data_IF_065039351359
#
_entry.id   IF_065039351359
#
_cell.length_a   1.000
_cell.length_b   1.000
_cell.length_c   1.000
_cell.angle_alpha   90.00
_cell.angle_beta   90.00
_cell.angle_gamma   90.00
#
_symmetry.space_group_name_H-M   'P 1'
#
loop_
_entity.id
_entity.type
_entity.pdbx_description
1 polymer ?
#
# COMPACT_ATOMS: atom_id res chain seq x y z
N UNK A 1 -7.40 -0.51 -25.19
CA UNK A 1 -8.14 0.75 -25.38
C UNK A 1 -8.00 1.43 -23.96
N UNK A 2 -6.72 2.27 -24.36
CA UNK A 2 -6.55 3.44 -22.92
C UNK A 2 -7.91 4.53 -22.62
N UNK A 3 -8.02 4.12 -21.49
CA UNK A 3 -9.54 5.38 -21.13
C UNK A 3 -8.58 6.03 -20.40
N UNK A 4 -9.01 7.26 -21.49
CA UNK A 4 -8.26 9.00 -21.21
C UNK A 4 -9.84 9.10 -20.06
N UNK A 5 -9.88 9.56 -18.99
CA UNK A 5 -10.72 9.95 -18.09
C UNK A 5 -10.14 11.35 -17.62
N UNK A 6 -10.42 12.62 -17.97
CA UNK A 6 -10.41 13.99 -17.28
C UNK A 6 -9.70 14.08 -15.78
N UNK A 7 -9.26 15.40 -15.68
CA UNK A 7 -8.82 15.51 -14.42
C UNK A 7 -9.30 15.12 -13.05
N UNK A 8 -9.50 14.45 -12.66
CA UNK A 8 -9.57 13.98 -11.22
C UNK A 8 -8.49 14.51 -10.14
N UNK A 9 -8.63 15.52 -9.43
CA UNK A 9 -7.46 15.58 -9.08
C UNK A 9 -7.17 14.80 -7.80
N UNK A 10 -5.85 14.36 -7.54
CA UNK A 10 -5.72 12.98 -6.89
C UNK A 10 -5.63 13.48 -5.36
N UNK A 11 -5.79 12.44 -4.30
CA UNK A 11 -6.09 12.67 -3.05
C UNK A 11 -4.70 13.40 -2.63
N UNK A 12 -4.85 14.72 -1.47
CA UNK A 12 -3.78 15.06 -1.28
C UNK A 12 -2.32 13.86 -0.67
N UNK A 13 -2.79 13.07 0.36
CA UNK A 13 -1.60 12.03 0.76
C UNK A 13 -1.11 11.53 -0.54
N UNK A 14 -1.91 11.25 -1.56
CA UNK A 14 -1.20 10.78 -2.59
C UNK A 14 -0.10 11.74 -3.49
N UNK A 15 -0.56 12.86 -3.78
CA UNK A 15 0.20 14.21 -3.84
C UNK A 15 1.46 14.60 -3.23
N UNK A 16 1.41 14.70 -1.66
CA UNK A 16 2.50 14.91 -0.91
C UNK A 16 3.67 13.37 -0.72
N UNK A 17 3.03 12.16 -1.13
CA UNK A 17 3.94 11.17 -1.12
C UNK A 17 4.62 10.93 -2.55
N UNK A 18 3.96 11.17 -3.40
CA UNK A 18 5.07 11.70 -4.80
C UNK A 18 6.11 12.75 -4.72
N UNK A 19 6.01 14.18 -3.91
CA UNK A 19 6.43 14.95 -3.80
C UNK A 19 8.00 14.77 -2.65
N UNK A 20 7.65 13.69 -1.69
CA UNK A 20 8.19 13.21 -0.75
C UNK A 20 9.26 12.52 -1.18
N UNK A 21 8.94 11.72 -2.48
CA UNK A 21 9.92 10.26 -2.78
C UNK A 21 11.02 10.57 -3.21
N UNK A 22 11.52 11.36 -4.35
CA UNK A 22 12.55 12.13 -4.37
C UNK A 22 13.58 12.60 -2.98
N UNK A 23 12.78 12.71 -2.60
CA UNK A 23 13.65 13.63 -1.07
C UNK A 23 13.78 12.37 -0.30
N UNK A 24 13.16 11.49 0.11
CA UNK A 24 13.41 10.18 1.03
C UNK A 24 14.38 8.98 -0.01
N UNK A 25 14.18 9.15 -1.14
CA UNK A 25 14.79 7.77 -1.81
C UNK A 25 15.99 8.65 -2.72
N UNK A 26 17.14 8.94 -2.62
CA UNK A 26 17.75 10.03 -3.17
C UNK A 26 19.42 9.33 -3.34
N UNK A 27 19.68 7.88 -3.01
CA UNK A 27 20.81 7.14 -3.15
C UNK A 27 21.36 6.53 -4.02
N UNK A 28 20.73 6.92 -5.35
CA UNK A 28 21.23 6.86 -6.93
C UNK A 28 20.90 5.12 -7.04
N UNK A 29 20.14 4.75 -6.67
CA UNK A 29 19.59 3.33 -6.94
C UNK A 29 18.87 3.65 -8.17
N UNK A 30 19.07 2.63 -9.31
CA UNK A 30 18.53 2.40 -10.60
C UNK A 30 16.95 1.32 -10.43
N UNK A 31 16.10 2.25 -10.67
CA UNK A 31 14.96 1.83 -10.29
C UNK A 31 14.61 0.76 -11.51
N UNK A 32 13.72 -0.09 -11.54
CA UNK A 32 13.24 -0.85 -12.70
C UNK A 32 11.81 -0.98 -13.34
N UNK A 33 11.36 0.44 -12.91
CA UNK A 33 10.27 0.67 -12.74
C UNK A 33 9.85 2.36 -12.94
N UNK A 34 8.64 3.20 -13.68
CA UNK A 34 8.49 4.14 -13.36
C UNK A 34 7.70 4.83 -12.01
N UNK A 35 8.04 5.81 -11.43
CA UNK A 35 7.15 6.32 -10.04
C UNK A 35 5.69 6.18 -10.80
N UNK A 36 4.84 5.13 -9.53
CA UNK A 36 3.61 4.65 -9.51
C UNK A 36 3.18 5.10 -8.12
N UNK A 37 1.79 5.53 -7.99
CA UNK A 37 1.08 5.55 -6.88
C UNK A 37 -0.46 4.42 -6.64
N UNK A 38 -0.58 4.30 -5.41
CA UNK A 38 -1.40 3.54 -5.47
C UNK A 38 -2.10 3.76 -3.73
N UNK A 39 -3.39 3.61 -3.77
CA UNK A 39 -3.58 4.21 -2.11
C UNK A 39 -5.39 3.14 -1.71
N UNK A 40 -5.63 3.32 -1.14
CA UNK A 40 -7.31 2.83 -0.58
C UNK A 40 -7.46 3.64 0.23
N UNK A 41 -8.90 3.86 -0.01
CA UNK A 41 -10.04 4.84 1.30
C UNK A 41 -10.09 3.97 3.01
N UNK A 42 -10.27 4.85 3.78
CA UNK A 42 -11.00 4.39 5.12
C UNK A 42 -12.10 3.75 4.95
N UNK A 43 -13.02 3.73 5.71
CA UNK A 43 -14.38 3.59 5.47
C UNK A 43 -15.18 3.49 7.25
N UNK A 44 -16.24 4.27 7.10
CA UNK A 44 -16.83 3.89 8.08
C UNK A 44 -18.49 2.88 7.78
N UNK A 45 -18.37 2.43 8.72
CA UNK A 45 -20.06 1.71 8.25
C UNK A 45 -20.77 2.40 9.38
N UNK A 46 -22.33 2.20 8.45
CA UNK A 46 -23.53 2.84 8.69
C UNK A 46 -24.67 2.17 9.70
N UNK A 47 -24.36 0.96 9.12
CA UNK A 47 -25.26 0.04 10.05
C UNK A 47 -24.82 -1.65 9.58
N UNK A 48 -24.81 -2.59 10.82
CA UNK A 48 -24.18 -3.69 10.43
C UNK A 48 -23.07 -3.66 11.64
N UNK A 49 -22.91 -3.15 12.75
CA UNK A 49 -21.48 -3.52 13.52
C UNK A 49 -21.77 -5.21 14.34
N UNK A 50 -20.28 -5.66 14.14
CA UNK A 50 -21.00 -7.13 14.95
C UNK A 50 -21.17 -8.08 13.89
N UNK A 51 -22.02 -7.51 13.08
CA UNK A 51 -22.79 -9.11 12.09
C UNK A 51 -21.85 -9.46 11.23
N UNK A 52 -20.64 -9.09 10.91
CA UNK A 52 -19.75 -9.30 9.73
C UNK A 52 -19.01 -10.95 9.84
N UNK A 53 -18.67 -10.55 10.65
CA UNK A 53 -17.78 -12.03 11.30
C UNK A 53 -19.21 -12.97 11.97
N UNK A 54 -20.35 -13.11 11.69
CA UNK A 54 -21.20 -13.66 11.79
C UNK A 54 -22.28 -14.22 10.77
N UNK A 55 -21.70 -14.14 9.77
CA UNK A 55 -22.32 -14.49 8.38
C UNK A 55 -23.52 -13.05 8.08
N UNK A 56 -23.85 -11.79 8.73
CA UNK A 56 -24.76 -10.83 8.77
C UNK A 56 -23.95 -10.13 7.73
N UNK A 57 -25.32 -8.77 7.55
CA UNK A 57 -25.42 -8.02 6.48
C UNK A 57 -24.35 -6.49 7.06
N UNK A 58 -23.97 -6.10 6.33
CA UNK A 58 -23.33 -4.47 6.68
C UNK A 58 -23.37 -3.70 5.51
N UNK A 59 -23.50 -2.27 6.09
CA UNK A 59 -23.57 -1.21 5.04
C UNK A 59 -22.78 -0.21 5.09
N UNK A 60 -21.31 -0.83 4.66
CA UNK A 60 -20.25 0.60 4.69
C UNK A 60 -20.10 1.65 3.70
N UNK A 61 -19.67 2.63 3.78
CA UNK A 61 -19.30 3.92 2.91
C UNK A 61 -18.12 3.67 3.28
N UNK A 62 -17.39 3.73 1.66
CA UNK A 62 -15.66 4.41 1.79
C UNK A 62 -15.91 6.28 2.15
N UNK A 63 -14.65 6.33 2.79
CA UNK A 63 -14.24 8.02 3.29
C UNK A 63 -13.58 9.00 2.11
N UNK A 64 -13.24 10.31 2.40
CA UNK A 64 -12.74 11.09 1.27
C UNK A 64 -11.04 11.09 1.78
N UNK A 65 -10.86 10.27 2.90
CA UNK A 65 -9.57 9.89 3.58
C UNK A 65 -9.10 8.64 3.10
N UNK A 66 -7.53 8.99 2.66
CA UNK A 66 -6.73 7.31 1.75
C UNK A 66 -5.38 7.39 2.87
N UNK A 67 -5.48 6.21 2.72
CA UNK A 67 -3.51 5.82 2.92
C UNK A 67 -3.02 5.57 1.44
N UNK A 68 -1.69 6.25 1.14
CA UNK A 68 -1.63 6.04 -0.33
C UNK A 68 0.20 6.10 -0.32
N UNK A 69 0.93 5.34 -0.82
CA UNK A 69 2.04 4.95 -1.33
C UNK A 69 2.00 5.70 -3.06
N UNK A 70 3.01 6.16 -2.75
CA UNK A 70 4.13 6.83 -4.06
C UNK A 70 5.76 6.13 -4.11
N UNK A 71 5.66 5.27 -5.01
CA UNK A 71 7.02 4.34 -5.41
C UNK A 71 7.19 3.92 -6.56
N UNK A 72 8.66 3.15 -6.62
CA UNK A 72 9.36 2.90 -8.21
C UNK A 72 9.65 1.04 -7.41
N UNK A 73 9.68 0.31 -8.20
CA UNK A 73 10.20 -1.36 -8.19
C UNK A 73 11.55 -1.19 -8.41
N UNK A 74 11.81 -2.13 -7.27
CA UNK A 74 13.56 -2.22 -7.76
C UNK A 74 13.73 -3.40 -8.03
N UNK A 75 15.10 -3.71 -8.78
CA UNK A 75 15.71 -5.61 -9.28
C UNK A 75 15.89 -5.85 -8.03
N UNK A 76 16.09 -5.69 -6.97
CA UNK A 76 16.40 -6.12 -5.74
C UNK A 76 15.54 -6.78 -5.16
N UNK A 77 14.96 -7.66 -3.87
CA UNK A 77 13.98 -8.33 -3.51
C UNK A 77 14.12 -7.89 -1.90
N UNK A 78 13.74 -6.49 -1.99
CA UNK A 78 13.95 -5.78 -0.84
C UNK A 78 12.79 -4.75 -0.74
N UNK A 79 11.87 -4.41 0.25
CA UNK A 79 11.16 -3.45 0.20
C UNK A 79 11.33 -2.25 1.55
N UNK A 80 11.79 -1.26 0.86
CA UNK A 80 11.90 -0.32 1.80
C UNK A 80 10.68 0.91 1.68
N UNK A 81 10.41 1.20 3.07
CA UNK A 81 9.31 1.98 3.49
C UNK A 81 9.84 3.07 3.89
N UNK A 82 8.97 4.65 3.73
CA UNK A 82 9.38 5.58 4.63
C UNK A 82 7.44 6.22 5.09
N UNK A 83 7.34 6.15 6.16
CA UNK A 83 6.29 6.68 6.67
C UNK A 83 6.41 8.22 6.99
N UNK A 84 5.69 8.87 6.29
CA UNK A 84 5.65 10.30 6.02
C UNK A 84 4.59 10.83 7.84
N UNK A 85 4.15 9.98 7.91
CA UNK A 85 3.63 10.27 9.53
C UNK A 85 4.22 9.88 10.48
N UNK A 86 5.00 8.86 10.54
CA UNK A 86 5.98 8.40 11.95
C UNK A 86 6.99 8.95 11.69
N UNK A 87 7.74 9.49 10.25
CA UNK A 87 9.00 9.74 10.19
C UNK A 87 9.77 8.44 10.34
N UNK A 88 9.14 7.68 9.93
CA UNK A 88 9.91 6.19 10.22
C UNK A 88 10.38 5.82 8.63
N UNK A 89 11.66 5.17 8.98
CA UNK A 89 12.08 4.42 7.61
C UNK A 89 12.05 2.97 8.16
N UNK A 90 11.69 2.17 7.37
CA UNK A 90 11.81 0.60 7.85
C UNK A 90 12.55 0.02 6.13
N UNK A 91 12.95 -1.40 6.80
CA UNK A 91 12.97 -2.42 5.26
C UNK A 91 12.43 -3.67 5.78
N UNK A 92 12.68 -4.57 4.84
CA UNK A 92 12.37 -5.89 5.10
C UNK A 92 12.90 -6.38 3.55
N UNK A 93 12.98 -7.58 3.35
CA UNK A 93 12.87 -9.00 2.33
C UNK A 93 11.90 -9.39 1.54
N UNK A 94 11.74 -9.39 0.86
CA UNK A 94 10.46 -9.84 -0.07
C UNK A 94 10.39 -11.46 0.06
N UNK A 95 11.74 -12.13 -0.19
CA UNK A 95 12.47 -13.02 0.00
C UNK A 95 12.65 -13.95 1.60
N UNK A 96 12.38 -15.04 1.19
CA UNK A 96 12.22 -15.86 3.12
C UNK A 96 11.95 -15.25 3.93
N UNK A 97 10.50 -14.92 3.77
CA UNK A 97 9.61 -14.32 4.52
C UNK A 97 9.24 -15.64 5.95
N UNK A 98 9.58 -15.05 6.86
CA UNK A 98 9.48 -16.26 8.58
C UNK A 98 8.38 -16.86 8.35
N UNK A 99 8.20 -18.26 8.53
CA UNK A 99 6.97 -18.82 8.96
C UNK A 99 6.15 -18.04 10.48
N UNK A 100 6.99 -17.44 11.53
CA UNK A 100 6.15 -16.67 12.18
C UNK A 100 6.79 -15.32 12.17
N UNK A 101 6.25 -14.55 12.69
CA UNK A 101 6.56 -12.90 12.64
C UNK A 101 6.58 -12.70 14.27
N UNK A 102 7.59 -13.10 15.20
CA UNK A 102 8.07 -12.87 16.15
C UNK A 102 9.30 -11.92 16.24
N UNK A 103 10.06 -12.18 15.55
CA UNK A 103 11.27 -11.74 15.22
C UNK A 103 10.97 -9.86 14.70
N UNK A 104 9.87 -9.88 13.78
CA UNK A 104 9.38 -8.43 13.22
C UNK A 104 8.30 -8.02 14.44
N UNK A 105 8.14 -8.55 15.33
CA UNK A 105 7.09 -8.08 16.71
C UNK A 105 7.51 -6.54 17.06
N UNK A 106 9.44 -6.98 17.34
CA UNK A 106 10.26 -5.71 18.23
C UNK A 106 10.91 -4.86 17.12
N UNK A 107 11.07 -6.07 15.64
CA UNK A 107 12.13 -5.06 14.80
C UNK A 107 11.32 -4.22 13.82
N UNK A 108 10.34 -4.34 13.39
CA UNK A 108 9.12 -3.62 12.74
C UNK A 108 8.34 -2.82 13.84
N UNK A 109 8.37 -1.42 13.60
CA UNK A 109 6.97 -0.41 13.91
C UNK A 109 5.75 -1.13 13.66
N UNK A 110 4.46 -1.27 14.18
CA UNK A 110 2.95 -1.60 14.13
C UNK A 110 2.38 -1.47 12.75
N UNK A 111 2.63 -0.16 11.86
CA UNK A 111 1.98 -0.06 10.74
C UNK A 111 2.83 -1.06 9.75
N UNK A 112 4.23 -1.18 9.77
CA UNK A 112 5.00 -1.79 8.62
C UNK A 112 5.14 -2.97 8.60
N UNK A 113 4.25 -3.89 9.87
CA UNK A 113 4.18 -5.49 9.93
C UNK A 113 2.60 -5.43 9.14
N UNK A 114 1.55 -4.88 8.76
CA UNK A 114 0.42 -4.44 8.32
C UNK A 114 0.76 -4.75 6.84
N UNK A 115 1.96 -4.04 6.06
CA UNK A 115 2.89 -4.15 5.47
C UNK A 115 3.61 -5.27 4.66
N UNK A 116 4.06 -5.92 5.60
CA UNK A 116 4.91 -7.06 5.68
C UNK A 116 3.56 -8.29 5.80
N UNK A 117 2.21 -8.25 6.48
CA UNK A 117 1.33 -9.10 6.57
C UNK A 117 1.15 -9.55 5.00
N UNK A 118 0.73 -8.28 3.95
CA UNK A 118 0.44 -8.41 3.11
C UNK A 118 1.37 -8.88 1.53
N UNK A 119 2.21 -8.90 2.16
CA UNK A 119 3.34 -9.36 1.24
C UNK A 119 3.44 -11.06 1.75
N UNK A 120 3.53 -11.10 2.87
CA UNK A 120 3.66 -12.67 3.15
C UNK A 120 2.12 -13.63 2.54
N UNK A 121 1.30 -12.80 3.07
CA UNK A 121 -0.25 -13.46 2.40
C UNK A 121 -0.29 -13.45 1.22
N UNK A 122 0.02 -12.64 0.15
CA UNK A 122 0.40 -12.48 -1.55
C UNK A 122 1.27 -13.92 -1.74
N UNK A 123 2.55 -13.97 -1.02
CA UNK A 123 3.88 -15.09 -1.13
C UNK A 123 2.99 -16.48 -0.87
N UNK A 124 2.26 -16.28 -0.14
CA UNK A 124 1.67 -17.37 0.44
C UNK A 124 0.69 -18.11 -0.21
N UNK A 125 0.09 -17.53 -0.89
CA UNK A 125 -1.27 -17.89 -2.23
C UNK A 125 -0.40 -18.21 -3.36
N UNK A 126 0.85 -18.03 -3.55
CA UNK A 126 1.90 -17.78 -4.83
C UNK A 126 1.79 -16.65 -6.03
N UNK A 127 1.58 -15.65 -5.33
CA UNK A 127 1.75 -14.06 -5.99
C UNK A 127 3.41 -13.79 -5.92
N UNK A 128 3.89 -13.58 -6.93
CA UNK A 128 5.27 -13.02 -6.82
C UNK A 128 5.14 -11.78 -6.29
N UNK A 129 5.82 -11.31 -5.33
CA UNK A 129 5.62 -9.75 -4.81
C UNK A 129 7.21 -9.75 -5.29
N UNK A 130 7.57 -8.16 -6.07
CA UNK A 130 9.11 -7.88 -6.43
C UNK A 130 9.79 -6.41 -5.25
N UNK A 131 10.79 -6.62 -5.07
CA UNK A 131 11.10 -5.45 -4.30
C UNK A 131 10.66 -4.06 -4.58
N UNK A 132 10.57 -3.07 -3.71
CA UNK A 132 10.49 -1.73 -4.40
C UNK A 132 10.70 -0.52 -2.99
N UNK A 133 10.80 0.33 -3.35
CA UNK A 133 11.04 1.48 -2.58
C UNK A 133 9.34 2.44 -2.38
N UNK A 134 9.01 2.77 -1.90
CA UNK A 134 7.63 3.80 -1.11
C UNK A 134 7.89 4.55 0.14
N UNK A 135 6.92 5.73 -0.60
CA UNK A 135 6.54 6.69 0.86
C UNK A 135 5.18 6.01 1.22
N UNK A 136 4.95 6.23 2.14
CA UNK A 136 3.53 6.16 2.76
C UNK A 136 2.75 7.33 3.26
N UNK A 137 2.07 7.67 2.90
CA UNK A 137 1.21 8.87 3.57
C UNK A 137 -0.37 8.67 3.58
N UNK A 138 -0.96 9.58 4.42
CA UNK A 138 -2.00 9.20 4.57
C UNK A 138 -2.82 10.03 5.78
N UNK A 139 -4.43 10.48 5.57
CA UNK A 139 -4.83 11.30 6.24
C UNK A 139 -6.45 10.46 6.84
N UNK A 140 -6.06 9.19 6.93
CA UNK A 140 -7.09 8.76 7.46
C UNK A 140 -6.95 8.66 8.95
N UNK A 141 -7.56 8.87 10.22
CA UNK A 141 -7.34 9.10 11.77
C UNK A 141 -7.17 7.63 12.15
N UNK A 142 -5.99 7.82 13.11
CA UNK A 142 -5.27 6.43 13.67
C UNK A 142 -6.42 6.41 14.49
N UNK A 143 -6.78 5.15 15.14
CA UNK A 143 -7.69 4.58 16.10
C UNK A 143 -8.91 5.19 16.45
N UNK A 144 -9.68 5.69 15.02
CA UNK A 144 -11.03 6.74 14.69
C UNK A 144 -12.10 5.53 14.37
N UNK A 145 -12.04 4.52 14.57
CA UNK A 145 -12.91 3.02 14.36
C UNK A 145 -13.00 3.55 12.33
N UNK A 146 -12.11 4.09 11.82
CA UNK A 146 -12.26 4.34 10.27
C UNK A 146 -11.58 3.42 9.11
N UNK A 147 -11.40 2.29 10.26
CA UNK A 147 -10.30 1.23 9.28
C UNK A 147 -9.23 1.89 8.02
N UNK A 148 -8.34 2.32 9.57
CA UNK A 148 -6.55 2.85 8.95
C UNK A 148 -6.38 1.95 8.67
N UNK A 149 -6.30 0.72 9.25
CA UNK A 149 -5.33 -0.53 9.02
C UNK A 149 -5.47 -0.98 7.78
N UNK A 150 -6.90 -1.31 7.62
CA UNK A 150 -7.72 -2.12 6.22
C UNK A 150 -7.13 -1.30 5.03
N UNK A 151 -7.54 0.15 5.01
CA UNK A 151 -6.82 1.07 3.90
C UNK A 151 -5.33 1.05 3.81
N UNK A 152 -4.42 0.93 4.48
CA UNK A 152 -3.03 0.21 4.96
C UNK A 152 -2.83 -0.79 3.72
N UNK A 153 -3.30 -2.01 4.30
CA UNK A 153 -3.19 -3.21 4.04
C UNK A 153 -3.53 -3.39 1.95
N UNK A 154 -5.32 -3.18 2.30
CA UNK A 154 -5.66 -2.66 0.26
C UNK A 154 -4.39 -1.77 -0.40
N UNK A 155 -4.07 -0.69 0.36
CA UNK A 155 -2.91 0.07 -0.83
C UNK A 155 -1.85 -0.41 -0.50
N UNK A 156 -1.34 -1.40 0.34
CA UNK A 156 -0.46 -2.41 0.44
C UNK A 156 -0.45 -3.43 -0.98
N UNK A 157 -1.90 -3.73 -0.73
CA UNK A 157 -1.66 -5.19 -1.88
C UNK A 157 -1.62 -4.35 -3.22
N UNK A 158 -2.36 -3.17 -3.44
CA UNK A 158 -2.38 -2.22 -4.31
C UNK A 158 -1.22 -1.62 -5.15
N UNK A 159 -0.25 -1.76 -4.46
CA UNK A 159 1.37 -1.38 -4.59
C UNK A 159 1.80 -2.48 -5.00
N UNK A 160 1.78 -3.36 -3.98
CA UNK A 160 2.22 -4.72 -4.76
C UNK A 160 2.25 -5.33 -6.34
N UNK A 161 0.48 -5.34 -6.72
CA UNK A 161 -0.05 -5.25 -7.95
C UNK A 161 1.02 -3.95 -9.09
N UNK A 162 1.22 -3.18 -8.67
CA UNK A 162 1.67 -1.92 -9.53
C UNK A 162 3.00 -1.96 -9.39
N UNK A 163 3.93 -2.37 -8.98
CA UNK A 163 5.40 -2.76 -8.45
C UNK A 163 5.83 -4.29 -9.02
N UNK A 164 4.63 -5.22 -9.66
CA UNK A 164 5.18 -6.49 -10.08
C UNK A 164 5.52 -6.21 -11.67
N UNK A 165 5.62 -5.43 -12.26
CA UNK A 165 5.26 -5.71 -14.08
C UNK A 165 4.48 -5.86 -14.36
N UNK A 166 3.09 -5.93 -13.70
CA UNK A 166 1.75 -6.43 -14.45
C UNK A 166 1.63 -8.12 -14.54
N UNK A 167 2.47 -8.96 -13.48
CA UNK A 167 2.61 -10.10 -12.86
C UNK A 167 1.19 -10.42 -12.04
N UNK A 168 0.54 -9.52 -11.58
CA UNK A 168 -1.08 -9.43 -10.95
C UNK A 168 -1.60 -8.39 -10.78
N UNK A 169 -2.72 -8.53 -11.01
CA UNK A 169 -3.64 -7.12 -10.53
C UNK A 169 -4.65 -6.94 -9.60
N UNK A 170 -4.97 -6.22 -8.99
CA UNK A 170 -6.12 -6.00 -8.66
C UNK A 170 -7.87 -5.17 -9.11
N UNK A 171 -8.51 -5.95 -9.13
CA UNK A 171 -9.41 -5.51 -9.48
C UNK A 171 -9.24 -5.91 -11.80
N UNK A 172 -10.51 -4.97 -11.97
CA UNK A 172 -10.55 -4.95 -13.42
C UNK A 172 -9.32 -4.21 -13.87
N UNK A 173 -8.76 -4.90 -15.23
CA UNK A 173 -7.46 -4.13 -16.13
C UNK A 173 -7.52 -2.64 -16.00
N UNK A 174 -6.78 -2.16 -15.66
CA UNK A 174 -7.18 -0.58 -15.52
C UNK A 174 -7.41 -0.11 -14.79
N UNK A 175 -7.92 -0.94 -13.17
CA UNK A 175 -7.74 -0.60 -11.85
C UNK A 175 -7.05 0.34 -10.98
N UNK A 176 -5.54 0.76 -11.48
CA UNK A 176 -4.37 0.67 -11.28
C UNK A 176 -3.84 1.97 -12.03
N UNK A 177 -3.58 3.20 -11.66
CA UNK A 177 -2.71 4.31 -11.93
C UNK A 177 -1.62 4.12 -11.46
N UNK A 178 -1.20 3.88 -12.74
CA UNK A 178 0.73 4.28 -13.27
C UNK A 178 0.54 5.88 -13.40
N UNK A 179 1.74 6.41 -12.78
CA UNK A 179 1.32 7.79 -13.05
C UNK A 179 2.46 8.37 -14.24
N UNK A 180 3.14 7.18 -15.09
CA UNK A 180 3.86 6.94 -16.45
C UNK A 180 3.81 5.93 -17.45
N UNK A 181 4.06 6.49 -18.51
CA UNK A 181 3.01 4.63 -19.10
C UNK A 181 4.97 4.36 -19.16
#
# INVERSE_FOLDING_TARGET
MVSRMSSATLPVPVLAAVKSFPEVFHDGIVYAGPLGVAWAPGRVNLIGEHTDYNDGFVLPLAVDRVVAFAGRMRSDQLVRLWSAHFRVYVQFPVQDLPDNFEQYREALPVWARYVLGVVTELRRVGIAVEGFDAVVDGDVPLGGGMSSSAALEVASAHACALFSRGQFTLGPVGSTLSLYP
#
